data_IF_157085997629
#
_entry.id   IF_157085997629
#
_cell.length_a   1.000
_cell.length_b   1.000
_cell.length_c   1.000
_cell.angle_alpha   90.00
_cell.angle_beta   90.00
_cell.angle_gamma   90.00
#
_symmetry.space_group_name_H-M   'P 1'
#
loop_
_entity.id
_entity.type
_entity.pdbx_description
1 polymer ?
#
# COMPACT_ATOMS: atom_id res chain seq x y z
N UNK A 1 -3.56 36.55 0.95
CA UNK A 1 -3.98 37.79 0.15
C UNK A 1 -4.77 37.08 -1.23
N UNK A 2 -5.57 36.16 -0.85
CA UNK A 2 -7.43 36.66 -0.51
C UNK A 2 -7.55 37.12 -2.44
N UNK A 3 -8.16 36.47 -3.04
CA UNK A 3 -8.92 37.07 -4.19
C UNK A 3 -10.41 36.46 -3.92
N UNK A 4 -11.25 37.16 -3.37
CA UNK A 4 -12.69 37.24 -3.12
C UNK A 4 -13.72 37.63 -4.48
N UNK A 5 -14.21 36.30 -4.72
CA UNK A 5 -15.61 36.97 -5.27
C UNK A 5 -16.24 37.48 -6.38
N UNK A 6 -17.13 36.39 -7.47
CA UNK A 6 -18.20 37.44 -8.31
C UNK A 6 -18.35 36.25 -9.42
N UNK A 7 -19.65 36.08 -9.58
CA UNK A 7 -21.04 36.23 -9.14
C UNK A 7 -21.96 35.20 -9.30
N UNK A 8 -23.20 34.93 -8.38
CA UNK A 8 -24.69 34.91 -7.93
C UNK A 8 -25.07 33.91 -9.57
N UNK A 9 -26.03 32.65 -9.66
CA UNK A 9 -27.31 32.71 -10.34
C UNK A 9 -28.15 32.19 -9.75
N UNK A 10 -29.37 32.51 -10.06
CA UNK A 10 -30.48 32.71 -9.68
C UNK A 10 -31.34 31.45 -9.13
N UNK A 11 -32.14 31.74 -8.05
CA UNK A 11 -33.07 30.95 -7.39
C UNK A 11 -33.80 30.50 -8.92
N UNK A 12 -34.53 29.76 -9.48
CA UNK A 12 -35.71 29.36 -9.82
C UNK A 12 -36.85 28.26 -9.00
N UNK A 13 -37.89 29.07 -8.75
CA UNK A 13 -38.79 28.13 -7.54
C UNK A 13 -39.61 27.59 -8.85
N UNK A 14 -39.59 26.39 -8.95
CA UNK A 14 -40.30 25.18 -9.42
C UNK A 14 -41.59 24.70 -8.69
N UNK A 15 -42.70 25.32 -7.94
CA UNK A 15 -43.84 23.42 -7.58
C UNK A 15 -43.79 22.82 -8.56
N UNK A 16 -43.84 21.84 -8.29
CA UNK A 16 -44.91 20.77 -8.93
C UNK A 16 -44.88 19.26 -8.23
N UNK A 17 -45.93 19.55 -7.42
CA UNK A 17 -46.36 18.22 -6.82
C UNK A 17 -47.18 17.06 -7.83
N UNK A 18 -46.71 16.12 -7.83
CA UNK A 18 -47.31 15.04 -8.77
C UNK A 18 -46.48 13.54 -7.91
N UNK A 19 -47.71 13.05 -7.14
CA UNK A 19 -48.06 11.73 -6.47
C UNK A 19 -47.88 10.67 -7.73
N UNK A 20 -47.23 9.91 -8.02
CA UNK A 20 -47.49 8.42 -8.43
C UNK A 20 -46.23 7.53 -7.72
N UNK A 21 -46.37 6.57 -6.97
CA UNK A 21 -45.76 5.57 -6.30
C UNK A 21 -44.26 5.08 -7.71
N UNK A 22 -43.55 5.04 -6.88
CA UNK A 22 -42.20 4.58 -7.59
C UNK A 22 -40.82 4.58 -6.53
N UNK A 23 -40.89 3.19 -5.98
CA UNK A 23 -40.19 3.15 -4.59
C UNK A 23 -38.44 3.63 -5.45
N UNK A 24 -38.24 4.58 -5.54
CA UNK A 24 -36.72 5.54 -5.62
C UNK A 24 -35.99 4.14 -4.33
N UNK A 25 -35.39 3.11 -4.34
CA UNK A 25 -34.15 2.63 -3.65
C UNK A 25 -33.42 3.39 -3.94
N UNK A 26 -32.59 4.15 -3.48
CA UNK A 26 -31.42 4.84 -3.00
C UNK A 26 -30.51 4.39 -3.34
N UNK A 27 -30.13 3.67 -4.13
CA UNK A 27 -28.62 2.99 -4.66
C UNK A 27 -27.42 3.88 -4.07
N UNK A 28 -27.58 3.68 -2.91
CA UNK A 28 -25.81 3.87 -1.98
C UNK A 28 -25.09 3.87 -3.11
N UNK A 29 -24.39 4.71 -4.40
CA UNK A 29 -23.24 4.31 -5.03
C UNK A 29 -22.31 3.63 -4.14
N UNK A 30 -21.77 2.53 -3.94
CA UNK A 30 -21.06 1.63 -3.14
C UNK A 30 -19.80 2.70 -3.87
N UNK A 31 -18.88 2.89 -2.55
CA UNK A 31 -17.94 3.61 -3.11
C UNK A 31 -16.82 2.67 -3.66
N UNK A 32 -16.52 2.79 -5.10
CA UNK A 32 -15.63 1.89 -5.26
C UNK A 32 -14.07 1.70 -5.18
N UNK A 33 -14.32 0.76 -4.28
CA UNK A 33 -12.46 0.58 -3.39
C UNK A 33 -11.78 0.31 -4.92
N UNK A 34 -11.08 1.22 -4.93
CA UNK A 34 -10.08 0.87 -5.92
C UNK A 34 -9.27 -0.06 -5.95
N UNK A 35 -9.14 -1.15 -6.41
CA UNK A 35 -7.94 -2.24 -6.23
C UNK A 35 -6.73 -1.43 -5.49
N UNK A 36 -6.26 -1.85 -4.74
CA UNK A 36 -4.87 -1.67 -4.23
C UNK A 36 -3.80 -1.67 -5.20
N UNK A 37 -2.88 -0.91 -5.81
CA UNK A 37 -1.71 -0.71 -6.98
C UNK A 37 -1.08 -1.72 -6.72
N UNK A 38 -0.29 -2.53 -7.51
CA UNK A 38 0.60 -3.33 -7.51
C UNK A 38 1.91 -2.80 -7.07
N UNK A 39 2.97 -2.95 -6.56
CA UNK A 39 4.29 -2.22 -6.51
C UNK A 39 5.46 -2.98 -7.25
N UNK A 40 5.64 -2.28 -8.79
CA UNK A 40 5.91 -2.76 -9.46
C UNK A 40 7.99 -1.68 -9.51
N UNK A 41 7.90 -0.95 -8.40
CA UNK A 41 8.85 -0.27 -8.29
C UNK A 41 9.83 -0.12 -6.43
N UNK A 42 10.64 0.66 -6.81
CA UNK A 42 11.15 0.86 -5.77
C UNK A 42 11.63 2.29 -5.34
N UNK A 43 11.45 2.92 -4.19
CA UNK A 43 11.72 4.23 -3.79
C UNK A 43 12.64 4.19 -3.05
N UNK A 44 13.68 5.31 -2.85
CA UNK A 44 15.10 5.19 -1.85
C UNK A 44 13.69 6.06 -0.81
N UNK A 45 13.77 5.51 0.75
CA UNK A 45 13.65 6.17 1.51
C UNK A 45 14.92 6.72 2.64
N UNK A 46 14.62 8.06 3.38
CA UNK A 46 16.07 8.29 3.82
C UNK A 46 15.52 8.10 5.48
N UNK A 47 16.48 7.76 6.48
CA UNK A 47 15.70 7.99 7.68
C UNK A 47 17.35 8.52 8.64
N UNK A 48 17.39 9.32 8.54
CA UNK A 48 18.58 10.38 9.33
C UNK A 48 19.72 9.56 8.31
N UNK A 49 21.21 9.41 8.67
CA UNK A 49 21.93 9.06 7.87
C UNK A 49 22.15 8.04 6.68
N UNK A 50 20.96 7.38 6.94
CA UNK A 50 20.72 5.80 5.98
C UNK A 50 19.77 5.65 5.11
N UNK A 51 19.84 5.37 4.15
CA UNK A 51 18.47 5.32 2.73
C UNK A 51 18.82 3.90 2.82
N UNK A 52 17.32 3.21 1.94
CA UNK A 52 17.33 1.94 1.10
C UNK A 52 16.01 2.20 0.10
N UNK A 53 15.75 0.95 -0.55
CA UNK A 53 14.84 0.63 -1.35
C UNK A 53 13.65 0.18 -0.74
N UNK A 54 12.73 0.81 -0.66
CA UNK A 54 10.51 0.76 -0.05
C UNK A 54 9.98 -0.05 -1.19
N UNK A 55 9.70 -0.54 -1.27
CA UNK A 55 8.53 -1.19 -2.10
C UNK A 55 7.60 -0.16 -2.76
N UNK A 56 7.22 0.41 -4.17
CA UNK A 56 6.16 1.08 -3.94
C UNK A 56 5.32 0.69 -5.65
N UNK A 57 4.33 1.49 -5.82
CA UNK A 57 3.65 1.78 -6.74
C UNK A 57 4.04 2.50 -7.77
N UNK A 58 3.96 2.54 -9.50
CA UNK A 58 4.29 3.08 -10.43
C UNK A 58 4.36 4.62 -10.08
N UNK A 59 3.26 4.94 -9.40
CA UNK A 59 3.15 6.15 -9.07
C UNK A 59 3.57 6.99 -7.62
N UNK A 60 4.43 5.97 -7.33
CA UNK A 60 5.41 6.39 -6.15
C UNK A 60 4.98 5.66 -4.63
N UNK A 61 3.84 5.47 -4.98
CA UNK A 61 2.72 5.32 -3.71
C UNK A 61 3.72 4.13 -2.88
N UNK A 62 3.66 4.00 -1.80
CA UNK A 62 3.86 2.81 -0.84
C UNK A 62 2.91 2.13 -0.43
N UNK A 63 1.54 2.44 -0.23
CA UNK A 63 0.33 2.41 -0.36
C UNK A 63 -0.12 1.04 -1.24
N UNK A 64 0.85 0.23 -1.57
CA UNK A 64 0.64 -0.62 -2.62
C UNK A 64 0.84 -2.52 -2.13
N UNK A 65 0.83 -3.51 -3.31
CA UNK A 65 0.77 -4.39 -2.47
C UNK A 65 0.98 -5.55 -3.46
N UNK A 66 1.99 -6.65 -3.11
CA UNK A 66 2.71 -7.58 -3.17
C UNK A 66 2.64 -9.13 -3.13
N UNK A 67 2.48 -9.93 -3.96
CA UNK A 67 2.07 -11.21 -3.86
C UNK A 67 2.40 -12.11 -5.11
N UNK A 68 1.74 -13.53 -4.73
CA UNK A 68 2.26 -14.62 -5.78
C UNK A 68 2.00 -14.39 -7.29
N UNK A 69 2.99 -14.02 -7.68
CA UNK A 69 3.21 -14.15 -9.31
C UNK A 69 3.73 -12.74 -9.78
N UNK A 70 3.84 -11.56 -8.77
CA UNK A 70 4.58 -10.80 -9.13
C UNK A 70 6.29 -10.75 -9.30
N UNK A 71 6.80 -10.09 -9.69
CA UNK A 71 8.23 -9.93 -10.04
C UNK A 71 8.65 -8.96 -10.81
N UNK A 72 9.52 -8.27 -9.55
CA UNK A 72 9.92 -6.80 -9.58
C UNK A 72 11.31 -6.52 -8.90
N UNK A 73 11.81 -5.23 -8.74
CA UNK A 73 12.53 -4.84 -7.76
C UNK A 73 11.93 -4.37 -6.45
N UNK A 74 10.47 -4.17 -6.42
CA UNK A 74 10.01 -4.12 -5.18
C UNK A 74 9.88 -5.48 -4.36
N UNK A 75 9.77 -6.67 -4.93
CA UNK A 75 9.50 -7.96 -4.56
C UNK A 75 10.97 -8.22 -4.00
N UNK A 76 12.21 -8.05 -4.83
CA UNK A 76 13.97 -8.13 -4.83
C UNK A 76 13.79 -7.64 -3.56
N UNK A 77 13.36 -6.08 -3.17
CA UNK A 77 14.07 -5.49 -1.86
C UNK A 77 13.05 -5.69 -0.76
N UNK A 78 11.67 -6.58 -1.24
CA UNK A 78 10.91 -7.47 0.33
C UNK A 78 11.80 -8.30 0.36
N UNK A 79 11.98 -9.32 -0.25
CA UNK A 79 13.59 -10.21 0.25
C UNK A 79 13.86 -9.99 1.04
N UNK A 80 15.24 -9.43 0.48
CA UNK A 80 16.09 -8.71 1.19
C UNK A 80 15.98 -8.33 2.08
N UNK A 81 14.99 -7.41 2.89
CA UNK A 81 14.23 -6.93 3.81
C UNK A 81 14.02 -8.15 4.60
N UNK A 82 13.44 -8.94 4.30
CA UNK A 82 12.73 -10.13 5.41
C UNK A 82 14.17 -10.95 6.05
N UNK A 83 15.17 -10.94 5.02
CA UNK A 83 16.22 -12.28 4.93
C UNK A 83 17.02 -11.24 6.27
N UNK A 84 17.05 -9.56 6.69
CA UNK A 84 17.85 -8.85 7.58
C UNK A 84 17.17 -8.25 8.55
N UNK A 85 16.51 -7.91 8.59
CA UNK A 85 14.97 -7.02 9.36
C UNK A 85 14.00 -8.00 9.54
N UNK A 86 13.84 -9.63 9.43
CA UNK A 86 12.74 -10.21 10.20
C UNK A 86 13.24 -11.58 10.88
N UNK A 87 12.68 -12.14 11.57
CA UNK A 87 13.07 -14.10 11.14
C UNK A 87 12.54 -14.83 10.76
N UNK A 88 12.37 -14.55 9.33
CA UNK A 88 11.45 -15.24 8.04
C UNK A 88 12.70 -15.17 6.80
N UNK A 89 12.45 -16.57 6.60
CA UNK A 89 13.63 -16.69 5.32
C UNK A 89 12.96 -17.06 4.49
N UNK A 90 12.90 -15.63 3.07
CA UNK A 90 12.03 -15.83 1.74
C UNK A 90 12.46 -17.19 1.15
N UNK A 91 13.61 -17.86 1.83
CA UNK A 91 14.22 -19.06 0.81
C UNK A 91 15.17 -18.77 -0.66
N UNK A 92 15.17 -16.81 -1.11
CA UNK A 92 16.31 -16.89 -1.95
C UNK A 92 15.61 -14.97 -1.97
N UNK A 93 16.65 -14.34 -2.78
CA UNK A 93 16.60 -13.16 -3.23
C UNK A 93 16.70 -12.34 -4.65
N UNK A 94 15.35 -13.47 -5.22
CA UNK A 94 14.86 -13.34 -6.92
C UNK A 94 14.79 -12.00 -7.50
N UNK A 95 13.86 -11.96 -6.44
CA UNK A 95 12.77 -11.00 -7.33
C UNK A 95 11.31 -10.95 -7.71
N UNK A 96 11.54 -12.79 -7.57
CA UNK A 96 10.32 -13.51 -7.66
C UNK A 96 8.94 -13.72 -6.46
N UNK A 97 7.70 -13.04 -6.24
CA UNK A 97 7.24 -13.63 -5.14
C UNK A 97 6.48 -15.06 -5.04
N UNK A 98 7.28 -15.86 -4.84
CA UNK A 98 7.31 -17.38 -4.61
C UNK A 98 6.70 -17.79 -3.74
N UNK A 99 6.34 -19.47 -3.50
CA UNK A 99 5.60 -20.14 -2.20
C UNK A 99 6.91 -19.47 -1.00
N UNK A 100 8.22 -19.42 -1.40
CA UNK A 100 9.31 -18.81 -0.31
C UNK A 100 8.68 -17.60 0.36
N UNK A 101 8.59 -16.94 -0.39
CA UNK A 101 8.24 -15.56 0.07
C UNK A 101 6.80 -15.26 0.37
N UNK A 102 5.94 -15.88 0.18
CA UNK A 102 4.52 -15.46 0.47
C UNK A 102 4.52 -16.37 2.13
N UNK A 103 5.42 -17.51 1.96
CA UNK A 103 5.46 -18.25 3.77
C UNK A 103 6.45 -17.41 4.51
N UNK A 104 6.90 -16.53 4.19
CA UNK A 104 7.95 -15.75 4.84
C UNK A 104 7.37 -14.68 5.21
N UNK A 105 6.30 -13.76 4.51
CA UNK A 105 5.15 -12.86 4.75
C UNK A 105 4.49 -13.23 5.70
N UNK A 106 3.56 -14.44 5.35
CA UNK A 106 2.66 -15.00 6.32
C UNK A 106 3.76 -15.01 8.02
N UNK A 107 4.82 -15.43 8.04
CA UNK A 107 5.17 -15.97 9.47
C UNK A 107 5.41 -14.50 10.00
N UNK A 108 5.99 -13.50 8.99
CA UNK A 108 6.08 -11.69 9.41
C UNK A 108 4.63 -11.54 10.26
N UNK A 109 3.67 -11.90 9.52
CA UNK A 109 2.23 -11.11 9.80
C UNK A 109 1.96 -11.81 11.33
N UNK A 110 2.14 -13.29 11.20
CA UNK A 110 1.87 -14.23 12.23
C UNK A 110 2.59 -13.63 13.81
N UNK A 111 4.18 -13.29 13.56
CA UNK A 111 4.80 -12.75 14.62
C UNK A 111 4.34 -11.40 15.16
N UNK A 112 3.86 -10.06 13.91
CA UNK A 112 3.25 -9.03 13.68
C UNK A 112 1.55 -8.78 14.30
N UNK A 113 1.59 -10.03 14.66
CA UNK A 113 0.01 -9.82 14.98
C UNK A 113 -1.20 -9.03 13.82
N UNK A 114 -0.05 -9.54 12.72
CA UNK A 114 -1.30 -8.85 11.58
C UNK A 114 -2.44 -9.30 10.64
N UNK A 115 -3.46 -9.37 10.83
CA UNK A 115 -4.54 -9.95 10.11
C UNK A 115 -5.13 -9.08 9.00
N UNK A 116 -5.44 -10.31 7.88
CA UNK A 116 -5.06 -11.63 7.80
C UNK A 116 -3.25 -11.96 7.67
N UNK A 117 -3.11 -13.11 8.19
CA UNK A 117 -1.97 -13.60 8.24
C UNK A 117 -1.57 -14.28 6.90
N UNK A 118 -2.49 -13.94 5.53
CA UNK A 118 -1.90 -14.64 4.54
C UNK A 118 -0.73 -14.95 3.43
N UNK A 119 -0.07 -14.03 3.85
CA UNK A 119 0.88 -14.15 3.07
C UNK A 119 0.76 -12.73 1.68
N UNK A 120 -0.07 -11.90 2.02
CA UNK A 120 0.18 -10.85 1.22
C UNK A 120 1.02 -9.65 2.24
N UNK A 121 1.68 -9.17 0.55
CA UNK A 121 2.49 -7.75 1.64
C UNK A 121 1.46 -6.54 0.71
N UNK A 122 0.34 -5.92 2.02
CA UNK A 122 -0.25 -4.97 1.74
C UNK A 122 -0.27 -4.01 2.73
N UNK A 123 -0.89 -2.92 2.55
CA UNK A 123 -0.90 -1.95 3.51
C UNK A 123 -1.08 -2.08 4.81
N UNK A 124 -1.94 -2.86 5.43
CA UNK A 124 -1.43 -3.78 6.83
C UNK A 124 0.02 -4.26 7.15
N UNK A 125 0.66 -4.86 6.22
CA UNK A 125 1.76 -5.50 6.78
C UNK A 125 2.85 -4.29 6.53
N UNK A 126 2.34 -3.43 5.58
CA UNK A 126 3.79 -2.66 6.02
C UNK A 126 3.84 -1.90 6.75
N UNK A 127 2.73 -1.16 7.61
CA UNK A 127 2.96 -0.39 8.83
C UNK A 127 4.04 -1.24 9.62
N UNK A 128 4.04 -2.62 9.91
CA UNK A 128 4.64 -3.29 10.66
C UNK A 128 6.51 -3.50 10.53
N UNK A 129 6.37 -3.70 8.93
CA UNK A 129 7.09 -4.63 7.94
C UNK A 129 8.83 -3.29 8.22
N UNK A 130 9.74 -4.11 8.69
CA UNK A 130 11.02 -3.51 8.54
C UNK A 130 11.92 -3.55 7.17
N UNK A 131 12.31 -2.33 6.40
CA UNK A 131 12.80 -2.23 5.30
C UNK A 131 14.40 -2.30 6.09
N UNK A 132 15.42 -2.80 5.35
CA UNK A 132 16.61 -2.70 5.68
C UNK A 132 17.32 -1.52 4.69
N UNK A 133 18.24 -0.48 5.59
CA UNK A 133 18.57 0.45 5.37
C UNK A 133 20.42 0.25 5.17
N UNK A 134 20.93 0.68 4.91
CA UNK A 134 22.26 1.20 4.72
C UNK A 134 22.76 2.65 4.89
N UNK A 135 23.70 2.85 6.20
CA UNK A 135 24.46 4.52 5.55
C UNK A 135 25.71 4.21 6.19
N UNK A 136 26.39 5.18 6.37
CA UNK A 136 28.28 5.08 6.85
C UNK A 136 28.25 4.10 8.21
N UNK A 137 27.55 4.04 9.24
CA UNK A 137 27.80 3.17 10.18
C UNK A 137 27.15 1.66 10.02
N UNK A 138 26.82 1.51 8.72
CA UNK A 138 26.45 -0.05 8.21
C UNK A 138 24.76 -0.36 8.11
N UNK A 139 24.33 -1.21 8.61
CA UNK A 139 23.28 -1.61 8.06
C UNK A 139 22.11 -0.65 8.91
N UNK A 140 20.59 -0.62 9.01
CA UNK A 140 19.59 -0.51 10.11
C UNK A 140 18.22 -0.79 9.56
N UNK A 141 17.24 -1.12 9.95
CA UNK A 141 16.33 -1.71 10.19
C UNK A 141 14.95 -0.81 10.65
N UNK A 142 14.25 -0.38 9.50
CA UNK A 142 13.45 0.57 9.91
C UNK A 142 12.07 0.42 9.27
N UNK A 143 11.11 1.09 9.42
CA UNK A 143 9.19 1.62 8.76
C UNK A 143 9.08 2.43 8.37
N UNK A 144 8.19 2.36 7.33
CA UNK A 144 7.85 3.74 6.52
C UNK A 144 6.62 3.38 6.33
#
# INVERSE_FOLDING_TARGET
>A
MSLVTGVRRLAVAGCGSVLLASGFVALTAGHAQAATPICTKTVTKWYQDFSGPVAAASNGSLNCQLGPGNSSSAVKALQNSLKRCSTANPGGVDGIYGPGTKAAVAKLQREKHVSPSDGLYGPKTRTVFNWILTGPRGAACSTF
#
